data_IF_472473195623
#
_entry.id   IF_472473195623
#
_cell.length_a   1.000
_cell.length_b   1.000
_cell.length_c   1.000
_cell.angle_alpha   90.00
_cell.angle_beta   90.00
_cell.angle_gamma   90.00
#
_symmetry.space_group_name_H-M   'P 1'
#
loop_
_entity.id
_entity.type
_entity.pdbx_description
1 polymer ?
#
# COMPACT_ATOMS: atom_id res chain seq x y z
N UNK A 1 -2.87 8.41 -5.80
CA UNK A 1 -2.15 9.34 -5.33
C UNK A 1 -0.58 9.62 -6.61
N UNK A 2 -1.23 9.84 -7.91
CA UNK A 2 -0.64 10.02 -8.94
C UNK A 2 0.37 12.11 -8.58
N UNK A 3 1.89 11.53 -8.07
CA UNK A 3 2.59 12.83 -8.21
C UNK A 3 3.00 13.19 -9.51
N UNK A 4 2.71 14.69 -9.54
CA UNK A 4 2.12 15.18 -10.87
C UNK A 4 3.36 15.09 -11.94
N UNK A 5 3.32 14.85 -13.12
CA UNK A 5 4.51 14.66 -14.12
C UNK A 5 5.73 15.33 -14.20
N UNK A 6 6.71 15.23 -13.97
CA UNK A 6 7.62 15.94 -13.52
C UNK A 6 8.58 16.80 -12.27
N UNK A 7 7.46 15.83 -11.42
CA UNK A 7 8.48 16.52 -9.97
C UNK A 7 9.27 15.71 -9.60
N UNK A 8 10.54 15.95 -8.71
CA UNK A 8 11.74 15.35 -8.38
C UNK A 8 11.07 14.72 -7.43
N UNK A 9 11.71 12.86 -7.46
CA UNK A 9 10.48 11.88 -6.30
C UNK A 9 11.42 12.00 -5.00
N UNK A 10 12.53 13.47 -4.54
CA UNK A 10 12.90 13.51 -3.52
C UNK A 10 12.19 14.10 -2.16
N UNK A 11 12.16 13.53 -1.37
CA UNK A 11 11.01 13.91 0.29
C UNK A 11 9.51 13.45 -0.45
N UNK A 12 9.71 12.20 -1.41
CA UNK A 12 8.14 11.81 -1.44
C UNK A 12 8.09 10.70 -0.72
N UNK A 13 6.99 10.66 0.70
CA UNK A 13 6.83 9.27 0.97
C UNK A 13 7.06 7.97 0.56
N UNK A 14 7.77 7.00 1.52
CA UNK A 14 8.24 5.99 1.45
C UNK A 14 7.30 4.80 1.35
N UNK A 15 5.68 5.19 2.15
CA UNK A 15 4.86 4.64 2.55
C UNK A 15 3.59 5.35 2.34
N UNK A 16 2.77 4.48 2.09
CA UNK A 16 1.18 5.66 1.48
C UNK A 16 0.05 4.91 2.49
N UNK A 17 -0.40 5.99 3.73
CA UNK A 17 -1.34 5.78 4.30
C UNK A 17 -1.55 4.48 5.53
N UNK A 18 -2.26 4.57 6.13
CA UNK A 18 -2.59 3.11 7.58
C UNK A 18 -3.74 2.50 6.83
N UNK A 19 -3.51 1.24 6.37
CA UNK A 19 -4.60 0.18 5.75
C UNK A 19 -5.11 -0.63 6.57
N UNK A 20 -6.24 -1.13 7.24
CA UNK A 20 -6.32 -1.95 8.05
C UNK A 20 -6.23 -3.66 7.33
N UNK A 21 -5.86 -4.45 8.29
CA UNK A 21 -5.43 -5.95 7.90
C UNK A 21 -7.10 -6.44 8.15
N UNK A 22 -7.32 -6.96 6.53
CA UNK A 22 -8.49 -7.83 6.69
C UNK A 22 -8.46 -9.29 6.94
N UNK A 23 -7.51 -10.17 6.47
CA UNK A 23 -7.00 -11.09 6.42
C UNK A 23 -5.52 -11.53 6.31
N UNK A 24 -5.45 -12.32 7.03
CA UNK A 24 -3.53 -13.32 7.27
C UNK A 24 -3.67 -14.28 6.57
N UNK A 25 -2.75 -14.73 5.76
CA UNK A 25 -2.56 -15.77 4.51
C UNK A 25 -1.37 -17.23 4.80
N UNK A 26 -0.89 -16.76 6.45
CA UNK A 26 -0.23 -17.58 7.26
C UNK A 26 0.78 -18.06 6.50
N UNK A 27 1.56 -17.48 5.30
CA UNK A 27 2.79 -17.33 4.65
C UNK A 27 3.36 -15.90 3.87
N UNK A 28 3.67 -14.82 5.19
CA UNK A 28 3.96 -14.17 5.66
C UNK A 28 3.29 -12.56 4.47
N UNK A 29 1.86 -12.82 3.91
CA UNK A 29 1.15 -12.29 3.30
C UNK A 29 -0.24 -11.61 3.66
N UNK A 30 -0.51 -10.59 3.79
CA UNK A 30 -1.65 -10.37 4.13
C UNK A 30 -2.58 -9.18 3.35
N UNK A 31 -3.94 -9.57 3.71
CA UNK A 31 -4.82 -8.93 2.57
C UNK A 31 -5.37 -7.67 3.46
N UNK A 32 -5.09 -6.69 2.58
CA UNK A 32 -5.58 -4.80 3.26
C UNK A 32 -6.78 -4.38 2.29
N UNK A 33 -7.36 -3.72 3.17
CA UNK A 33 -8.30 -2.47 3.24
C UNK A 33 -7.82 -1.14 2.20
N UNK A 34 -7.58 -1.83 1.02
CA UNK A 34 -7.41 -0.71 0.41
C UNK A 34 -8.38 -0.04 -0.54
N UNK A 35 -8.27 1.35 -0.94
CA UNK A 35 -9.24 2.08 -1.42
C UNK A 35 -9.71 1.61 -2.75
N UNK A 36 -10.74 1.71 -3.52
CA UNK A 36 -11.26 1.20 -4.51
C UNK A 36 -10.72 1.73 -5.41
N UNK A 37 -10.49 2.83 -5.19
CA UNK A 37 -9.81 3.77 -6.55
C UNK A 37 -8.43 2.97 -7.01
N UNK A 38 -7.46 2.77 -6.07
CA UNK A 38 -6.33 1.66 -6.08
C UNK A 38 -6.62 0.25 -6.94
N UNK A 39 -7.49 -0.32 -6.44
CA UNK A 39 -8.15 -1.22 -6.87
C UNK A 39 -8.53 -1.61 -8.59
N UNK A 40 -9.05 -0.09 -8.83
CA UNK A 40 -8.89 0.48 -10.04
C UNK A 40 -7.93 0.20 -10.98
N UNK A 41 -7.15 1.01 -10.48
CA UNK A 41 -5.52 1.24 -10.94
C UNK A 41 -4.52 0.04 -11.15
N UNK A 42 -5.17 -1.41 -10.85
CA UNK A 42 -4.59 -2.95 -10.91
C UNK A 42 -3.85 -3.21 -9.64
N UNK A 43 -4.46 -2.15 -8.31
CA UNK A 43 -2.70 -2.59 -7.05
C UNK A 43 -4.15 -3.82 -6.52
N UNK A 44 -3.36 -4.69 -6.16
CA UNK A 44 -3.62 -6.02 -5.60
C UNK A 44 -3.42 -5.27 -3.76
N UNK A 45 -4.78 -6.29 -3.31
CA UNK A 45 -4.98 -5.69 -2.02
C UNK A 45 -4.14 -6.59 -1.12
N UNK A 46 -3.35 -7.63 -1.67
CA UNK A 46 -2.40 -9.00 -0.53
C UNK A 46 -0.91 -8.44 -0.95
N UNK A 47 -0.13 -8.50 0.04
CA UNK A 47 1.09 -7.68 0.46
C UNK A 47 2.08 -8.73 1.41
N UNK A 48 3.04 -8.77 0.76
CA UNK A 48 4.06 -9.38 1.79
C UNK A 48 4.30 -8.74 2.97
N UNK A 49 4.86 -8.86 4.08
CA UNK A 49 4.97 -8.62 5.30
C UNK A 49 6.43 -7.77 5.41
N UNK A 50 6.87 -7.60 4.39
CA UNK A 50 8.06 -6.67 4.25
C UNK A 50 8.09 -5.54 3.15
N UNK A 51 7.39 -5.48 2.58
CA UNK A 51 6.41 -4.35 2.09
C UNK A 51 5.57 -3.71 3.13
N UNK A 52 5.08 -3.93 4.16
CA UNK A 52 4.08 -3.43 5.39
C UNK A 52 4.96 -2.65 6.53
N UNK A 53 4.06 -1.51 6.90
CA UNK A 53 5.07 -1.05 8.34
C UNK A 53 4.08 -0.63 9.04
N UNK A 54 4.19 -1.12 10.44
CA UNK A 54 3.23 -1.10 11.90
C UNK A 54 2.95 0.80 11.16
N UNK A 55 2.00 1.05 11.64
CA UNK A 55 1.53 2.61 12.00
C UNK A 55 1.37 2.67 13.21
N UNK A 56 1.58 4.29 14.18
CA UNK A 56 1.24 4.53 15.33
C UNK A 56 0.84 5.71 15.42
#
# INVERSE_FOLDING_TARGET
>A
LSLPKGRARKLSPKYIGPFKILKDYKNNSFLLDIPSELKQRGLHPAFHAHLLRVHV
#
